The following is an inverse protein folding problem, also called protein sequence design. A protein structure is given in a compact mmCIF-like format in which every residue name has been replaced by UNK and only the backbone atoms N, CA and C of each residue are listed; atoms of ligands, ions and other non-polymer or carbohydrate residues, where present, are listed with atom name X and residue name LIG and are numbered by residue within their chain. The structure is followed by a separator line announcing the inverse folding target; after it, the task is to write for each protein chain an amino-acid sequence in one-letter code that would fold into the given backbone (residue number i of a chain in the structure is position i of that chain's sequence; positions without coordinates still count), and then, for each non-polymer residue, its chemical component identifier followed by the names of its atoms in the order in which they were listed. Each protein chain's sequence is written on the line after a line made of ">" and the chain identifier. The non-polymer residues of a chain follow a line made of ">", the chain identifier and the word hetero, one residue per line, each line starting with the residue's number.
data_IF_855057605091
#
_entry.id   IF_855057605091
#
_cell.length_a   1.000
_cell.length_b   1.000
_cell.length_c   1.000
_cell.angle_alpha   90.00
_cell.angle_beta   90.00
_cell.angle_gamma   90.00
#
_symmetry.space_group_name_H-M   'P 1'
#
loop_
_entity.id
_entity.type
_entity.pdbx_description
1 polymer ?
#
# COMPACT_ATOMS: atom_id res chain seq x y z
N UNK A 1 -16.94 24.62 0.59
CA UNK A 1 -15.25 24.01 1.00
C UNK A 1 -14.98 23.58 -0.25
N UNK A 2 -13.32 23.72 -1.01
CA UNK A 2 -12.95 23.56 -1.94
C UNK A 2 -11.59 23.23 -1.85
N UNK A 3 -10.73 21.99 -2.75
CA UNK A 3 -9.71 21.86 -2.15
C UNK A 3 -8.56 22.72 -3.55
N UNK A 4 -7.84 23.22 -2.70
CA UNK A 4 -6.77 24.70 -3.22
C UNK A 4 -5.58 23.88 -3.04
N UNK A 5 -4.54 24.50 -3.93
CA UNK A 5 -2.92 24.35 -4.35
C UNK A 5 -2.29 25.61 -4.35
N UNK A 6 -2.38 26.49 -2.94
CA UNK A 6 -1.95 27.68 -2.88
C UNK A 6 -0.20 27.47 -2.99
N UNK A 7 -0.33 26.48 -2.52
CA UNK A 7 1.39 26.07 -2.79
C UNK A 7 1.70 24.73 -3.76
N UNK A 8 2.58 24.86 -4.54
CA UNK A 8 2.78 23.35 -5.50
C UNK A 8 2.63 22.32 -4.30
N UNK A 9 1.90 21.19 -4.77
CA UNK A 9 2.36 19.80 -3.60
C UNK A 9 1.41 20.02 -2.37
N UNK A 10 0.27 21.39 -2.52
CA UNK A 10 -0.04 21.47 -0.95
C UNK A 10 -1.23 21.51 -1.24
N UNK A 11 -2.23 20.07 -1.38
CA UNK A 11 -3.78 20.34 -1.70
C UNK A 11 -4.46 20.79 -0.43
N UNK A 12 -4.71 21.10 -0.14
CA UNK A 12 -5.59 21.74 1.37
C UNK A 12 -7.05 22.30 0.83
N UNK A 13 -8.21 21.71 2.33
CA UNK A 13 -9.68 22.03 1.88
C UNK A 13 -9.49 23.50 2.31
N UNK A 14 -10.19 24.35 1.88
CA UNK A 14 -10.68 25.96 2.21
C UNK A 14 -12.14 25.79 2.03
N UNK A 15 -12.62 26.52 3.41
CA UNK A 15 -14.03 26.78 3.45
C UNK A 15 -13.55 28.24 3.22
N UNK A 16 -14.91 28.56 2.60
CA UNK A 16 -15.56 30.02 2.50
C UNK A 16 -16.71 30.07 2.99
N UNK A 17 -17.03 31.74 3.10
CA UNK A 17 -18.58 31.24 4.40
C UNK A 17 -18.79 33.19 4.14
N UNK A 18 -19.96 33.36 3.75
CA UNK A 18 -20.41 34.82 3.83
C UNK A 18 -21.01 35.22 5.44
N UNK A 19 -21.18 36.19 5.57
CA UNK A 19 -21.65 37.12 6.90
C UNK A 19 -20.41 37.29 8.18
N UNK A 20 -21.30 37.57 9.17
CA UNK A 20 -19.56 38.15 10.10
C UNK A 20 -20.28 36.55 11.13
N UNK A 21 -19.17 35.74 10.75
CA UNK A 21 -18.76 34.42 11.55
C UNK A 21 -16.98 34.46 11.83
N UNK A 22 -16.99 34.40 12.92
CA UNK A 22 -15.08 34.15 13.51
C UNK A 22 -14.48 33.24 12.55
N UNK A 23 -13.55 32.89 11.72
CA UNK A 23 -13.08 31.71 11.36
C UNK A 23 -12.49 31.01 12.04
N UNK A 24 -11.80 31.13 13.47
CA UNK A 24 -11.08 30.39 14.27
C UNK A 24 -12.44 29.38 14.96
N UNK A 25 -13.45 30.34 15.66
CA UNK A 25 -14.94 29.72 16.02
C UNK A 25 -15.72 28.72 14.91
N UNK A 26 -15.92 28.91 13.90
CA UNK A 26 -16.35 28.15 12.89
C UNK A 26 -15.48 26.52 12.78
N UNK A 27 -13.94 26.76 12.88
CA UNK A 27 -13.06 26.00 12.53
C UNK A 27 -12.93 25.33 13.92
N UNK A 28 -13.23 25.98 14.67
CA UNK A 28 -13.34 24.97 16.35
C UNK A 28 -14.62 23.76 16.13
N UNK A 29 -15.88 24.36 15.83
CA UNK A 29 -17.30 24.31 15.87
C UNK A 29 -17.35 22.69 14.35
N UNK A 30 -16.46 22.47 13.84
CA UNK A 30 -16.19 21.88 12.50
C UNK A 30 -15.28 20.70 13.16
N UNK A 31 -14.42 21.13 13.91
CA UNK A 31 -13.78 19.60 14.71
C UNK A 31 -14.74 18.72 15.42
N UNK A 32 -15.20 19.08 16.21
CA UNK A 32 -16.50 18.82 17.43
C UNK A 32 -17.07 17.70 16.36
N UNK A 33 -17.82 18.12 14.58
CA UNK A 33 -18.39 17.18 13.90
C UNK A 33 -18.63 16.37 13.17
N UNK A 34 -17.18 16.53 12.22
CA UNK A 34 -16.28 16.16 11.55
C UNK A 34 -15.08 15.39 11.55
N UNK A 35 -14.64 14.32 10.85
CA UNK A 35 -13.16 13.76 10.98
C UNK A 35 -12.13 15.11 10.21
N UNK A 36 -11.08 14.96 10.91
CA UNK A 36 -10.03 15.99 11.30
C UNK A 36 -9.58 16.34 9.41
N UNK A 37 -9.90 15.15 8.48
CA UNK A 37 -9.32 15.33 7.06
C UNK A 37 -10.12 16.18 6.11
N UNK A 38 -11.65 16.23 7.05
CA UNK A 38 -12.91 16.98 6.66
C UNK A 38 -12.72 18.82 7.03
N UNK A 39 -12.12 19.09 7.73
CA UNK A 39 -11.91 20.29 8.70
C UNK A 39 -11.24 21.01 7.47
N UNK A 40 -11.35 22.08 6.84
CA UNK A 40 -10.63 22.95 6.17
C UNK A 40 -9.51 23.82 7.00
N UNK A 41 -8.54 23.51 6.65
CA UNK A 41 -7.38 23.81 6.63
C UNK A 41 -7.53 25.56 6.70
N UNK A 42 -8.15 26.22 6.32
CA UNK A 42 -8.39 27.71 6.45
C UNK A 42 -9.90 28.16 6.23
N UNK A 43 -10.50 28.72 6.84
CA UNK A 43 -11.73 29.82 6.66
C UNK A 43 -11.93 30.97 6.02
N UNK A 44 -11.78 31.58 5.21
CA UNK A 44 -12.24 32.66 4.21
C UNK A 44 -13.61 32.88 4.29
N UNK A 45 -13.76 34.54 5.48
CA UNK A 45 -14.81 35.25 4.95
C UNK A 45 -14.84 35.91 4.09
N UNK A 46 -16.10 36.01 3.21
CA UNK A 46 -16.38 36.98 1.90
C UNK A 46 -17.49 37.57 1.87
N UNK A 47 -18.37 39.05 1.38
CA UNK A 47 -18.96 39.59 1.40
C UNK A 47 -20.14 38.48 0.43
N UNK A 48 -19.13 37.82 -0.26
CA UNK A 48 -19.99 37.37 -1.17
C UNK A 48 -19.77 36.25 -2.01
N UNK A 49 -20.30 35.22 -2.46
CA UNK A 49 -19.56 33.76 -3.42
C UNK A 49 -19.35 34.81 -4.68
N UNK A 50 -18.18 34.31 -5.49
CA UNK A 50 -18.24 35.19 -7.00
C UNK A 50 -18.73 33.91 -7.52
N UNK A 51 -19.47 34.51 -8.53
CA UNK A 51 -20.40 33.61 -9.67
C UNK A 51 -20.23 34.08 -11.28
N UNK A 52 -19.64 33.24 -12.15
CA UNK A 52 -19.64 32.90 -12.82
C UNK A 52 -20.70 33.96 -14.35
N UNK A 53 -20.51 33.82 -15.10
CA UNK A 53 -22.09 34.66 -16.03
C UNK A 53 -22.92 33.61 -15.87
N UNK A 54 -22.80 32.23 -15.98
CA UNK A 54 -23.92 31.28 -16.00
C UNK A 54 -24.59 30.89 -14.74
N UNK A 55 -24.37 31.47 -13.47
CA UNK A 55 -24.74 31.80 -11.81
C UNK A 55 -23.84 30.60 -11.32
N UNK A 56 -22.85 29.91 -11.80
CA UNK A 56 -22.06 29.10 -10.88
C UNK A 56 -20.79 29.98 -10.42
N UNK A 57 -20.71 28.79 -8.87
CA UNK A 57 -18.95 29.53 -7.99
C UNK A 57 -17.90 29.72 -9.11
N UNK A 58 -17.41 30.74 -9.08
CA UNK A 58 -16.43 30.87 -9.64
C UNK A 58 -15.25 30.77 -8.98
N UNK A 59 -14.54 29.78 -8.71
CA UNK A 59 -13.54 29.13 -8.04
C UNK A 59 -12.06 30.52 -7.97
N UNK A 60 -11.84 30.53 -9.37
CA UNK A 60 -10.74 31.22 -9.91
C UNK A 60 -10.61 32.78 -8.98
N UNK A 61 -11.70 33.05 -8.81
CA UNK A 61 -11.91 34.45 -8.34
C UNK A 61 -12.44 34.52 -6.64
N UNK A 62 -12.19 33.46 -6.12
CA UNK A 62 -12.15 32.79 -4.74
C UNK A 62 -10.23 33.61 -4.12
N UNK A 63 -10.69 34.49 -3.26
CA UNK A 63 -9.45 35.05 -2.53
C UNK A 63 -8.77 33.83 -1.91
N UNK A 64 -7.33 34.53 -1.98
CA UNK A 64 -6.40 33.35 -1.78
C UNK A 64 -6.20 33.40 -0.05
N UNK A 65 -6.76 32.09 1.00
CA UNK A 65 -6.37 33.11 2.19
C UNK A 65 -4.93 33.56 2.61
N UNK A 66 -5.27 33.47 3.06
CA UNK A 66 -3.89 34.09 4.34
C UNK A 66 -3.34 33.08 5.16
N UNK A 67 -2.50 32.42 4.75
CA UNK A 67 -1.91 31.07 5.90
C UNK A 67 -0.80 32.10 6.21
N UNK A 68 -1.13 32.04 7.50
CA UNK A 68 -0.56 33.34 8.56
C UNK A 68 0.62 32.47 9.26
N UNK A 69 1.78 31.98 8.51
CA UNK A 69 2.79 31.23 8.89
C UNK A 69 3.41 31.24 10.22
N UNK A 70 3.06 32.86 10.87
CA UNK A 70 4.07 33.17 12.01
C UNK A 70 3.35 32.60 13.39
N UNK A 71 1.99 32.36 13.23
CA UNK A 71 1.29 32.14 14.27
C UNK A 71 0.91 30.67 14.80
N UNK A 72 1.61 29.58 14.14
CA UNK A 72 1.62 28.35 14.73
C UNK A 72 2.57 27.61 14.40
N UNK A 73 4.18 27.88 14.58
CA UNK A 73 5.36 27.16 14.53
C UNK A 73 5.74 27.30 16.24
N UNK A 74 5.35 27.10 16.58
CA UNK A 74 5.67 26.59 18.14
C UNK A 74 7.32 25.24 18.05
N UNK A 75 8.31 25.86 18.09
CA UNK A 75 9.44 24.78 18.09
C UNK A 75 8.92 23.85 19.53
N UNK A 76 9.60 22.10 19.08
CA UNK A 76 9.47 21.78 20.27
C UNK A 76 10.60 21.96 21.23
N UNK A 77 9.83 21.38 22.63
CA UNK A 77 10.76 22.29 23.72
C UNK A 77 11.21 21.56 24.24
N UNK A 78 10.54 20.20 24.66
CA UNK A 78 10.78 18.80 25.47
C UNK A 78 11.38 17.68 24.68
N UNK A 79 13.04 17.14 25.07
CA UNK A 79 13.10 16.26 24.05
C UNK A 79 12.24 14.93 24.20
N UNK A 80 11.32 14.65 24.32
CA UNK A 80 9.92 13.68 23.93
C UNK A 80 9.42 14.49 22.38
N UNK A 81 9.34 15.98 22.72
CA UNK A 81 8.65 16.79 21.51
C UNK A 81 9.55 16.95 19.86
N UNK A 82 10.53 16.70 20.84
CA UNK A 82 12.11 16.80 19.74
C UNK A 82 11.97 15.39 18.84
N UNK A 83 12.16 14.58 20.03
CA UNK A 83 12.10 12.90 19.37
C UNK A 83 11.14 13.03 18.36
N UNK A 84 9.44 12.86 18.91
CA UNK A 84 8.16 13.10 17.59
C UNK A 84 8.26 13.79 16.53
N UNK A 85 9.07 14.90 16.61
CA UNK A 85 8.73 16.12 15.64
C UNK A 85 10.01 15.18 14.32
N UNK A 86 11.00 14.74 15.00
CA UNK A 86 12.16 14.09 14.17
C UNK A 86 11.29 13.03 13.40
N UNK A 87 10.47 12.01 14.32
CA UNK A 87 10.04 10.88 13.62
C UNK A 87 9.24 11.50 12.76
N UNK A 88 8.19 12.56 13.19
CA UNK A 88 6.88 13.17 12.55
C UNK A 88 7.54 13.74 10.71
N UNK A 89 8.86 14.04 11.12
CA UNK A 89 9.51 14.80 9.80
C UNK A 89 9.76 13.44 8.60
N UNK A 90 10.62 12.45 9.27
CA UNK A 90 11.42 11.33 8.39
C UNK A 90 10.03 10.69 7.80
N UNK A 91 8.84 10.42 8.55
CA UNK A 91 7.46 9.26 8.30
C UNK A 91 7.23 10.25 6.73
N UNK A 92 6.29 11.52 7.22
CA UNK A 92 6.39 12.71 6.20
C UNK A 92 6.93 13.40 5.21
N UNK A 93 8.14 13.09 5.19
CA UNK A 93 9.21 13.46 4.10
C UNK A 93 9.11 15.17 3.99
N UNK A 94 9.06 15.75 5.54
CA UNK A 94 8.96 17.32 5.70
C UNK A 94 10.10 17.40 6.29
N UNK A 95 10.60 18.92 5.75
CA UNK A 95 12.34 19.55 6.64
C UNK A 95 11.83 19.87 8.18
N UNK A 96 10.87 19.84 8.48
CA UNK A 96 10.34 20.91 10.12
C UNK A 96 9.01 20.75 10.25
N UNK A 97 9.38 19.98 11.69
CA UNK A 97 7.61 20.05 12.23
C UNK A 97 7.48 20.67 13.47
N UNK A 98 6.56 21.56 13.92
CA UNK A 98 6.28 22.12 15.08
C UNK A 98 5.93 21.82 16.43
N UNK A 99 5.87 21.67 17.48
CA UNK A 99 4.94 20.89 18.47
C UNK A 99 3.69 21.09 18.22
N UNK A 100 3.20 22.22 17.59
CA UNK A 100 1.28 22.43 17.45
C UNK A 100 0.87 21.43 15.53
N UNK A 101 2.08 21.32 15.22
CA UNK A 101 1.48 20.84 13.86
C UNK A 101 0.83 19.56 13.79
N UNK A 102 -0.21 19.20 13.61
CA UNK A 102 -1.14 17.96 13.18
C UNK A 102 -0.75 16.99 12.34
N UNK A 103 -0.19 15.23 12.23
CA UNK A 103 0.05 14.44 11.61
C UNK A 103 -0.42 14.76 10.05
N UNK A 104 -2.19 14.75 10.34
CA UNK A 104 -2.53 14.69 9.13
C UNK A 104 -2.70 16.18 8.14
N UNK A 105 -2.77 17.38 9.19
CA UNK A 105 -2.59 18.22 8.44
C UNK A 105 -1.31 18.24 7.47
N UNK A 106 -0.16 17.65 8.06
CA UNK A 106 1.06 17.65 6.98
C UNK A 106 1.11 16.61 5.94
N UNK A 107 -0.12 16.11 5.67
CA UNK A 107 -0.10 14.83 4.42
C UNK A 107 -0.08 13.28 4.95
N UNK A 108 0.03 12.99 6.74
CA UNK A 108 -0.07 11.74 7.02
C UNK A 108 -1.34 10.79 6.78
N UNK A 109 -1.46 9.90 6.23
CA UNK A 109 -2.66 9.05 6.06
C UNK A 109 -2.24 7.43 7.13
N UNK A 110 -3.29 6.83 7.15
CA UNK A 110 -3.60 5.80 8.06
C UNK A 110 -1.91 4.69 7.97
N UNK A 111 -1.31 4.69 6.56
CA UNK A 111 -0.23 3.75 6.81
C UNK A 111 0.93 4.34 7.49
N UNK A 112 1.45 6.02 7.11
CA UNK A 112 1.77 6.47 7.80
C UNK A 112 2.19 6.82 9.06
N UNK A 113 0.91 6.75 9.85
CA UNK A 113 0.34 6.39 10.96
C UNK A 113 1.04 5.41 11.52
N UNK A 114 0.48 4.01 10.99
CA UNK A 114 1.03 3.14 11.96
C UNK A 114 2.25 2.99 11.59
N UNK A 115 3.09 3.44 10.90
CA UNK A 115 4.99 3.57 10.84
C UNK A 115 4.85 4.89 12.13
N UNK A 116 4.46 5.77 12.03
CA UNK A 116 4.69 6.52 13.29
C UNK A 116 4.74 5.62 14.74
N UNK A 117 3.64 4.98 14.72
CA UNK A 117 3.04 4.52 15.85
C UNK A 117 4.17 3.24 16.45
N UNK A 118 4.87 2.90 14.99
CA UNK A 118 5.68 1.81 15.49
C UNK A 118 7.31 2.51 15.59
N UNK A 119 7.54 3.24 14.75
CA UNK A 119 8.98 4.58 15.15
C UNK A 119 8.62 4.50 16.52
N UNK A 120 7.35 5.48 17.11
CA UNK A 120 7.75 5.84 18.21
C UNK A 120 7.81 4.89 19.16
N UNK A 121 7.19 3.83 19.05
CA UNK A 121 7.02 2.74 20.34
C UNK A 121 8.62 1.91 20.26
N UNK A 122 9.41 2.06 19.00
CA UNK A 122 10.60 1.69 18.72
C UNK A 122 11.53 2.44 19.62
N UNK A 123 11.51 3.45 19.85
CA UNK A 123 12.58 4.38 20.38
C UNK A 123 12.21 5.19 21.35
N UNK A 124 10.95 5.13 22.40
CA UNK A 124 9.95 5.21 23.31
C UNK A 124 9.70 4.59 24.32
N UNK A 125 9.66 3.22 23.53
CA UNK A 125 8.99 2.20 24.65
C UNK A 125 7.66 2.43 25.15
N UNK A 126 6.44 3.47 23.84
CA UNK A 126 5.63 3.82 24.39
C UNK A 126 4.36 3.15 24.61
N UNK A 127 3.98 2.08 23.81
CA UNK A 127 3.08 1.65 23.51
C UNK A 127 1.88 2.41 23.28
N UNK A 128 2.36 3.35 22.25
CA UNK A 128 1.12 4.12 21.81
C UNK A 128 0.51 3.75 20.54
N UNK A 129 -0.91 3.69 20.46
CA UNK A 129 -1.87 2.66 19.43
C UNK A 129 -2.05 3.96 18.02
N UNK A 130 -2.17 3.60 16.98
CA UNK A 130 -2.96 4.46 16.32
C UNK A 130 -4.27 5.31 16.38
N UNK A 131 -5.17 5.21 17.04
CA UNK A 131 -6.18 5.26 17.87
C UNK A 131 -5.54 6.72 18.68
N UNK A 132 -4.36 6.35 19.41
CA UNK A 132 -3.90 7.56 20.25
C UNK A 132 -3.79 8.94 18.88
N UNK A 133 -2.59 8.68 17.82
CA UNK A 133 -2.33 9.36 16.59
C UNK A 133 -3.80 10.41 16.30
N UNK A 134 -4.49 9.52 16.04
CA UNK A 134 -6.12 9.97 15.92
C UNK A 134 -6.92 10.94 16.83
N UNK A 135 -6.37 10.82 18.23
CA UNK A 135 -7.00 11.55 18.95
C UNK A 135 -6.40 12.88 19.80
N UNK A 136 -5.19 12.76 19.09
CA UNK A 136 -4.05 13.46 19.15
C UNK A 136 -3.47 13.53 18.16
N UNK A 137 -3.09 14.13 17.21
CA UNK A 137 -2.91 14.44 16.00
C UNK A 137 -1.20 15.36 15.99
N UNK A 138 -1.02 15.99 16.88
CA UNK A 138 0.15 17.20 17.24
C UNK A 138 1.18 16.13 17.99
N UNK A 139 2.42 17.09 17.82
CA UNK A 139 3.32 16.55 18.36
C UNK A 139 3.32 16.86 20.06
N UNK A 140 2.77 17.97 20.13
CA UNK A 140 2.70 18.42 21.72
C UNK A 140 1.44 17.38 22.71
N UNK A 141 0.74 17.30 21.73
CA UNK A 141 -0.57 16.32 22.62
C UNK A 141 -0.33 14.74 22.33
N UNK A 142 0.67 14.15 21.79
CA UNK A 142 1.13 13.05 21.58
C UNK A 142 2.31 13.09 22.79
N UNK A 143 3.18 13.93 23.09
CA UNK A 143 4.08 14.18 23.91
C UNK A 143 3.67 13.62 25.34
N UNK A 144 2.27 14.01 25.50
CA UNK A 144 1.52 13.76 26.59
C UNK A 144 0.81 12.39 26.82
N UNK A 145 1.01 11.68 25.80
CA UNK A 145 0.48 10.50 25.76
C UNK A 145 1.72 9.59 26.16
N UNK A 146 3.06 10.00 25.48
CA UNK A 146 3.84 9.18 25.64
C UNK A 146 4.36 9.19 26.89
N UNK A 147 4.40 7.47 27.83
CA UNK A 147 4.89 7.56 29.14
C UNK A 147 3.49 7.55 30.05
N UNK A 148 2.91 7.44 29.90
CA UNK A 148 1.31 7.26 30.44
C UNK A 148 1.34 5.43 31.19
N UNK A 149 1.08 5.33 32.26
CA UNK A 149 1.35 3.65 32.73
C UNK A 149 0.29 2.67 32.38
N UNK A 150 -0.75 2.77 30.99
CA UNK A 150 -1.78 2.52 31.00
C UNK A 150 -1.80 1.37 29.55
N UNK A 151 -0.66 2.02 28.94
CA UNK A 151 -0.28 1.12 27.18
C UNK A 151 -0.19 0.01 27.11
N UNK A 152 -0.86 -0.81 27.05
CA UNK A 152 -0.54 -2.04 27.02
C UNK A 152 0.55 -2.30 26.18
N UNK A 153 1.90 -2.65 26.25
CA UNK A 153 3.15 -2.88 25.50
C UNK A 153 3.25 -4.02 24.65
N UNK A 154 2.68 -4.15 23.35
CA UNK A 154 2.98 -5.29 22.57
C UNK A 154 4.22 -5.85 22.80
N UNK A 155 4.51 -6.59 22.72
CA UNK A 155 5.64 -7.75 22.84
C UNK A 155 6.83 -7.52 21.64
N UNK A 156 7.87 -7.07 21.38
CA UNK A 156 8.30 -7.05 20.00
C UNK A 156 8.28 -8.63 19.77
N UNK A 157 7.72 -8.59 18.27
CA UNK A 157 7.86 -10.13 17.23
C UNK A 157 9.44 -10.73 17.75
N UNK A 158 9.17 -11.82 18.50
CA UNK A 158 11.20 -12.59 18.77
C UNK A 158 10.99 -13.82 18.08
N UNK A 159 12.12 -14.21 17.60
CA UNK A 159 12.10 -15.89 16.86
C UNK A 159 11.54 -16.42 17.74
N UNK A 160 11.12 -17.69 17.75
CA UNK A 160 10.09 -18.76 18.11
C UNK A 160 10.66 -19.98 17.63
N UNK A 161 11.27 -21.32 18.58
CA UNK A 161 11.15 -22.46 18.37
C UNK A 161 9.97 -22.61 17.41
N UNK A 162 9.62 -23.45 16.48
CA UNK A 162 8.20 -23.73 15.54
C UNK A 162 7.78 -24.65 16.67
N UNK A 163 6.52 -24.31 17.06
CA UNK A 163 6.22 -25.67 17.30
C UNK A 163 5.63 -26.45 16.10
N UNK A 164 5.52 -27.74 16.36
CA UNK A 164 4.66 -29.22 15.74
C UNK A 164 3.43 -29.02 15.04
N UNK A 165 2.84 -27.66 15.33
CA UNK A 165 1.83 -27.59 14.45
C UNK A 165 1.36 -25.86 14.99
N UNK A 166 1.85 -25.36 13.52
CA UNK A 166 1.62 -23.72 13.35
C UNK A 166 0.27 -23.33 13.08
N UNK A 167 -0.42 -22.66 13.98
CA UNK A 167 -2.02 -22.40 13.66
C UNK A 167 -2.06 -21.64 12.42
N UNK A 168 -3.21 -21.49 11.61
CA UNK A 168 -3.16 -20.05 10.98
C UNK A 168 -3.42 -18.54 11.74
N UNK A 169 -3.11 -17.76 11.13
CA UNK A 169 -3.31 -16.14 11.29
C UNK A 169 -4.90 -15.80 11.51
N UNK A 170 -5.12 -15.38 12.40
CA UNK A 170 -6.69 -15.18 12.21
C UNK A 170 -7.05 -14.66 10.62
N UNK A 171 -6.22 -13.67 9.74
CA UNK A 171 -6.76 -13.58 8.33
C UNK A 171 -6.60 -14.47 7.38
N UNK A 172 -5.90 -15.47 7.81
CA UNK A 172 -6.02 -16.53 7.01
C UNK A 172 -6.67 -18.07 7.56
N UNK A 173 -7.19 -17.64 8.30
CA UNK A 173 -8.52 -18.50 9.07
C UNK A 173 -9.46 -17.84 8.15
N UNK A 174 -9.79 -16.76 8.00
CA UNK A 174 -11.04 -15.99 7.31
C UNK A 174 -10.65 -16.58 5.79
N UNK A 175 -9.47 -16.49 5.43
CA UNK A 175 -9.70 -16.87 4.14
C UNK A 175 -9.78 -18.40 3.67
N UNK A 176 -9.58 -19.00 4.48
CA UNK A 176 -9.49 -20.71 4.46
C UNK A 176 -11.01 -21.26 4.73
N UNK A 177 -11.57 -20.55 5.29
CA UNK A 177 -12.81 -20.88 5.91
C UNK A 177 -14.16 -20.41 4.75
N UNK A 178 -13.69 -19.51 3.81
CA UNK A 178 -14.17 -19.62 2.57
C UNK A 178 -13.81 -20.34 1.87
N UNK A 179 -12.69 -20.61 1.41
CA UNK A 179 -12.44 -21.40 0.49
C UNK A 179 -13.15 -23.11 1.02
N UNK A 180 -13.62 -23.31 2.27
CA UNK A 180 -14.02 -24.84 2.34
C UNK A 180 -15.66 -24.48 2.33
N UNK A 181 -15.75 -22.92 2.25
CA UNK A 181 -17.56 -23.03 2.34
C UNK A 181 -17.83 -23.39 0.41
N UNK A 182 -16.84 -22.49 0.11
CA UNK A 182 -16.94 -22.17 -1.44
C UNK A 182 -16.65 -23.04 -2.70
N UNK A 183 -15.62 -23.75 -2.26
CA UNK A 183 -14.23 -24.73 -2.95
C UNK A 183 -13.28 -23.84 -3.60
N UNK A 184 -12.50 -24.22 -4.29
CA UNK A 184 -11.72 -23.77 -4.94
C UNK A 184 -11.77 -22.62 -5.84
N UNK A 185 -11.44 -21.42 -5.31
CA UNK A 185 -11.74 -20.36 -5.98
C UNK A 185 -10.62 -19.17 -6.53
N UNK A 186 -10.80 -18.75 -7.72
CA UNK A 186 -10.03 -17.71 -8.35
C UNK A 186 -10.14 -16.15 -7.60
N UNK A 187 -10.99 -16.01 -6.56
CA UNK A 187 -11.92 -14.75 -6.14
C UNK A 187 -11.13 -14.36 -5.07
N UNK A 188 -10.22 -14.92 -4.42
CA UNK A 188 -9.17 -14.26 -3.85
C UNK A 188 -7.67 -14.42 -4.67
N UNK A 189 -7.11 -14.60 -5.75
CA UNK A 189 -6.33 -14.65 -6.73
C UNK A 189 -5.81 -12.87 -6.58
N UNK A 190 -4.37 -12.76 -6.24
CA UNK A 190 -3.70 -11.49 -6.48
C UNK A 190 -2.88 -11.45 -8.07
N UNK A 191 -3.87 -11.28 -9.33
CA UNK A 191 -2.72 -11.71 -10.41
C UNK A 191 -2.72 -10.61 -11.09
N UNK A 192 -1.28 -10.61 -11.65
CA UNK A 192 -0.30 -9.39 -12.45
C UNK A 192 0.20 -10.58 -13.75
N UNK A 193 -0.01 -9.44 -14.81
CA UNK A 193 0.37 -9.72 -16.58
C UNK A 193 1.38 -8.54 -16.58
N UNK A 194 2.85 -9.20 -16.60
CA UNK A 194 3.92 -7.88 -16.90
C UNK A 194 4.08 -8.20 -18.51
N UNK A 195 4.28 -7.06 -19.05
CA UNK A 195 4.17 -6.77 -20.44
C UNK A 195 5.83 -6.72 -20.42
N UNK A 196 7.24 -7.69 -20.71
CA UNK A 196 8.26 -7.43 -20.78
C UNK A 196 8.77 -7.18 -22.40
N UNK A 197 9.23 -5.90 -22.08
CA UNK A 197 10.21 -5.38 -23.88
C UNK A 197 11.52 -5.92 -23.57
N UNK A 198 12.60 -6.43 -24.68
CA UNK A 198 13.79 -6.80 -24.29
C UNK A 198 14.02 -8.46 -24.15
N UNK A 199 15.99 -8.09 -24.77
CA UNK A 199 16.25 -9.36 -24.07
C UNK A 199 16.07 -10.25 -22.58
N UNK A 200 15.45 -11.19 -22.63
CA UNK A 200 14.93 -11.88 -21.34
C UNK A 200 15.58 -13.45 -21.40
N UNK A 201 16.34 -13.26 -19.92
CA UNK A 201 16.67 -15.04 -19.98
C UNK A 201 15.57 -15.62 -19.08
N UNK A 202 15.09 -16.73 -19.75
CA UNK A 202 13.68 -17.04 -18.92
C UNK A 202 14.33 -17.88 -18.05
N UNK A 203 15.47 -18.44 -17.94
CA UNK A 203 15.79 -19.68 -17.03
C UNK A 203 16.27 -18.90 -15.74
N UNK A 204 17.07 -17.90 -16.17
CA UNK A 204 17.59 -16.53 -15.19
C UNK A 204 16.52 -16.10 -14.13
N UNK A 205 15.26 -15.92 -14.92
CA UNK A 205 14.46 -15.72 -14.31
C UNK A 205 12.94 -16.77 -13.39
N UNK A 206 12.79 -17.53 -14.02
CA UNK A 206 12.59 -18.60 -13.57
C UNK A 206 13.61 -18.95 -11.84
N UNK A 207 14.58 -18.85 -12.08
CA UNK A 207 15.33 -19.40 -10.78
C UNK A 207 15.57 -18.09 -9.48
N UNK A 208 15.90 -17.02 -9.91
CA UNK A 208 15.25 -15.70 -9.13
C UNK A 208 13.53 -15.48 -8.35
N UNK A 209 12.92 -16.28 -9.21
CA UNK A 209 11.71 -16.37 -8.97
C UNK A 209 11.73 -17.77 -7.77
N UNK A 210 11.94 -18.95 -8.19
CA UNK A 210 12.56 -20.15 -6.86
C UNK A 210 13.68 -19.01 -5.81
N UNK A 211 14.36 -18.18 -5.85
CA UNK A 211 15.12 -17.74 -5.24
C UNK A 211 13.83 -16.40 -4.01
N UNK A 212 13.37 -16.32 -4.57
CA UNK A 212 11.90 -15.30 -3.73
C UNK A 212 11.16 -16.33 -3.03
N UNK A 213 10.62 -17.49 -3.59
CA UNK A 213 9.80 -18.77 -3.07
C UNK A 213 10.64 -19.36 -1.24
N UNK A 214 12.06 -20.03 -1.84
CA UNK A 214 12.88 -20.03 -1.25
C UNK A 214 12.89 -19.31 0.15
N UNK A 215 12.92 -17.35 -0.10
CA UNK A 215 13.42 -16.71 0.85
C UNK A 215 11.94 -16.37 1.98
N UNK A 216 10.97 -16.52 1.01
CA UNK A 216 9.39 -16.41 1.43
C UNK A 216 8.70 -17.20 1.68
N UNK A 217 8.73 -17.81 2.95
CA UNK A 217 7.95 -19.19 3.55
C UNK A 217 6.30 -19.06 3.13
N UNK A 218 5.78 -18.30 3.31
CA UNK A 218 4.30 -17.79 2.89
C UNK A 218 3.96 -18.26 1.56
N UNK A 219 5.22 -18.00 0.72
CA UNK A 219 4.59 -18.47 -0.83
C UNK A 219 4.73 -19.65 -1.01
N UNK A 220 5.03 -20.99 0.11
CA UNK A 220 5.64 -22.12 -0.21
C UNK A 220 4.83 -22.61 1.02
N UNK A 221 3.60 -22.25 1.90
CA UNK A 221 3.27 -23.07 2.53
C UNK A 221 1.57 -23.43 2.26
N UNK A 222 0.93 -24.60 2.85
CA UNK A 222 0.32 -25.22 2.17
C UNK A 222 -0.64 -25.26 3.55
N UNK A 223 -2.04 -25.31 3.50
CA UNK A 223 -3.37 -24.95 4.77
C UNK A 223 -3.59 -26.22 4.64
N UNK A 224 -3.42 -27.30 5.00
CA UNK A 224 -4.48 -28.99 5.20
C UNK A 224 -4.96 -28.66 6.63
N UNK A 225 -6.31 -29.27 6.35
CA UNK A 225 -6.79 -29.53 8.05
C UNK A 225 -6.35 -31.03 8.32
N UNK A 226 -5.98 -31.32 9.26
CA UNK A 226 -5.97 -32.51 10.26
C UNK A 226 -7.02 -32.39 11.66
N UNK A 227 -7.86 -33.46 11.64
CA UNK A 227 -8.96 -33.57 12.50
C UNK A 227 -9.62 -32.30 12.71
N UNK A 228 -10.12 -31.60 11.41
CA UNK A 228 -11.35 -30.15 11.10
C UNK A 228 -10.24 -29.39 11.59
N UNK A 229 -8.96 -29.17 12.31
CA UNK A 229 -8.22 -28.12 12.23
C UNK A 229 -7.30 -27.64 11.43
N UNK A 230 -6.91 -26.89 10.99
CA UNK A 230 -6.48 -26.11 9.49
C UNK A 230 -4.67 -25.45 10.52
N UNK A 231 -4.14 -26.17 10.04
CA UNK A 231 -2.50 -25.61 10.18
C UNK A 231 -1.60 -25.11 8.93
N UNK A 232 -0.72 -24.13 9.40
CA UNK A 232 0.07 -24.06 8.09
C UNK A 232 1.61 -24.94 7.68
N UNK A 233 1.62 -25.66 7.20
CA UNK A 233 2.42 -26.63 6.77
C UNK A 233 3.47 -25.59 5.24
N UNK A 234 5.07 -25.68 5.71
CA UNK A 234 5.32 -24.97 5.13
C UNK A 234 6.68 -25.52 4.69
N UNK A 235 5.88 -25.92 3.22
CA UNK A 235 7.20 -26.91 1.88
C UNK A 235 8.44 -26.68 2.01
N UNK A 236 9.39 -27.84 1.63
CA UNK A 236 10.41 -27.83 1.48
C UNK A 236 11.29 -26.73 -0.09
N UNK A 237 12.39 -26.39 0.15
CA UNK A 237 12.15 -25.08 -1.12
C UNK A 237 12.48 -26.29 -2.25
N UNK A 238 13.14 -27.39 -2.00
CA UNK A 238 13.16 -27.98 -3.02
C UNK A 238 12.08 -28.79 -3.63
N UNK A 239 10.48 -28.87 -2.86
CA UNK A 239 9.64 -29.16 -3.06
C UNK A 239 8.94 -28.61 -3.52
N UNK A 240 8.89 -27.02 -3.36
CA UNK A 240 8.33 -26.10 -3.98
C UNK A 240 7.58 -25.59 -4.90
N UNK A 241 6.85 -25.83 -5.78
CA UNK A 241 6.48 -26.08 -7.27
C UNK A 241 5.10 -24.95 -7.42
N UNK A 242 5.94 -23.76 -7.86
CA UNK A 242 4.83 -22.84 -8.43
C UNK A 242 5.04 -23.10 -9.56
N UNK A 243 4.61 -23.98 -10.41
CA UNK A 243 4.38 -24.07 -11.95
C UNK A 243 4.87 -23.24 -12.71
N UNK A 244 6.17 -23.16 -12.78
CA UNK A 244 6.83 -22.08 -13.92
C UNK A 244 7.01 -22.82 -14.78
N UNK A 245 6.28 -22.19 -16.21
CA UNK A 245 6.31 -22.15 -17.60
C UNK A 245 6.74 -21.50 -18.54
N UNK A 246 7.42 -21.75 -19.54
CA UNK A 246 7.68 -21.07 -20.54
C UNK A 246 7.05 -21.04 -21.63
N UNK A 247 6.04 -20.34 -22.05
CA UNK A 247 5.16 -20.93 -23.21
C UNK A 247 5.31 -19.93 -24.26
N UNK A 248 5.78 -20.83 -25.76
CA UNK A 248 5.98 -20.06 -27.04
C UNK A 248 4.28 -19.63 -27.47
N UNK A 249 4.35 -18.50 -27.09
CA UNK A 249 3.14 -17.75 -28.07
C UNK A 249 3.39 -17.05 -29.05
N UNK A 250 4.61 -17.44 -29.87
CA UNK A 250 5.57 -16.47 -31.04
C UNK A 250 4.18 -17.08 -32.62
N UNK A 251 3.31 -16.18 -32.73
CA UNK A 251 2.14 -16.08 -33.50
C UNK A 251 0.67 -16.21 -33.31
N UNK A 252 0.69 -16.51 -31.94
CA UNK A 252 -0.67 -16.13 -31.32
C UNK A 252 -1.05 -15.20 -31.69
N UNK A 253 -2.49 -14.77 -31.81
CA UNK A 253 -3.30 -13.45 -31.75
C UNK A 253 -3.36 -13.11 -30.50
N UNK A 254 -3.47 -11.85 -30.65
CA UNK A 254 -4.31 -10.96 -29.29
C UNK A 254 -5.11 -11.64 -28.61
N UNK A 255 -6.10 -12.44 -29.07
CA UNK A 255 -7.19 -12.85 -28.55
C UNK A 255 -6.62 -14.11 -27.93
N UNK A 256 -5.89 -14.78 -28.45
CA UNK A 256 -5.52 -16.44 -28.08
C UNK A 256 -4.79 -16.34 -26.82
N UNK A 257 -3.66 -14.92 -26.97
CA UNK A 257 -2.87 -14.53 -25.81
C UNK A 257 -3.93 -14.15 -24.65
N UNK A 258 -4.70 -13.12 -24.65
CA UNK A 258 -5.42 -13.01 -23.72
C UNK A 258 -6.44 -13.71 -23.22
N UNK A 259 -6.75 -14.64 -23.75
CA UNK A 259 -7.29 -15.88 -23.37
C UNK A 259 -6.49 -16.99 -22.38
N UNK A 260 -5.41 -16.92 -22.89
CA UNK A 260 -4.33 -17.70 -22.12
C UNK A 260 -3.85 -17.25 -20.99
N UNK A 261 -4.02 -15.91 -20.79
CA UNK A 261 -3.45 -14.75 -19.59
C UNK A 261 -4.96 -14.96 -18.92
N UNK A 262 -5.96 -14.85 -19.38
CA UNK A 262 -7.03 -15.23 -18.65
C UNK A 262 -6.92 -16.62 -17.38
N UNK A 263 -6.79 -17.05 -18.37
CA UNK A 263 -6.45 -18.76 -17.58
C UNK A 263 -6.02 -18.96 -16.97
N UNK A 264 -5.01 -18.25 -16.50
CA UNK A 264 -3.98 -18.27 -15.93
C UNK A 264 -4.19 -17.48 -14.83
N UNK A 265 -4.23 -16.38 -14.64
CA UNK A 265 -5.01 -15.47 -13.34
C UNK A 265 -6.17 -16.07 -12.90
N UNK A 266 -7.29 -17.30 -13.84
CA UNK A 266 -8.26 -17.71 -12.81
C UNK A 266 -7.79 -18.85 -12.54
N UNK A 267 -6.47 -19.37 -12.44
CA UNK A 267 -6.54 -20.41 -12.00
C UNK A 267 -7.10 -20.66 -10.56
N UNK A 268 -7.59 -21.60 -9.99
CA UNK A 268 -8.11 -22.33 -8.49
C UNK A 268 -7.45 -22.63 -7.97
N UNK A 269 -6.88 -22.45 -6.52
CA UNK A 269 -5.71 -23.08 -6.12
C UNK A 269 -6.28 -23.81 -5.40
N UNK A 270 -5.66 -25.32 -4.48
CA UNK A 270 -5.84 -26.41 -3.56
C UNK A 270 -5.40 -26.33 -2.50
N UNK A 271 -5.92 -24.84 -1.49
CA UNK A 271 -5.06 -24.61 -0.73
C UNK A 271 -4.32 -25.81 0.22
N UNK A 272 -4.86 -27.17 -0.05
CA UNK A 272 -4.70 -27.66 1.35
C UNK A 272 -3.17 -28.72 0.98
N UNK A 273 -3.15 -28.71 -0.58
CA UNK A 273 -1.96 -29.63 -1.32
C UNK A 273 -1.24 -28.68 -2.56
N UNK A 274 -1.84 -27.29 -2.53
CA UNK A 274 -0.84 -26.89 -3.51
C UNK A 274 0.09 -25.48 -3.01
N UNK A 275 1.18 -24.90 -3.18
CA UNK A 275 1.20 -23.85 -2.57
C UNK A 275 0.56 -22.36 -3.37
N UNK A 276 0.51 -21.42 -2.97
CA UNK A 276 -0.44 -20.09 -2.98
C UNK A 276 0.31 -19.82 -4.33
N UNK A 277 0.99 -20.44 -5.23
CA UNK A 277 1.78 -19.01 -6.39
C UNK A 277 1.64 -19.77 -7.60
N UNK A 278 1.95 -19.31 -8.63
CA UNK A 278 1.64 -19.53 -9.86
C UNK A 278 2.34 -18.57 -10.43
N UNK A 279 3.15 -19.09 -11.47
CA UNK A 279 4.00 -18.24 -12.68
C UNK A 279 4.08 -18.59 -13.87
N UNK A 280 3.94 -17.88 -15.01
CA UNK A 280 4.04 -18.43 -16.16
C UNK A 280 4.49 -17.46 -17.09
N UNK A 281 5.66 -17.45 -17.96
CA UNK A 281 5.95 -16.72 -18.89
C UNK A 281 5.58 -17.06 -20.26
N UNK A 282 4.89 -16.35 -21.00
CA UNK A 282 4.47 -15.87 -22.49
C UNK A 282 5.74 -15.70 -23.55
N UNK A 283 6.13 -16.27 -24.45
CA UNK A 283 7.23 -15.34 -25.46
C UNK A 283 6.26 -15.18 -26.68
N UNK A 284 6.42 -14.14 -26.71
CA UNK A 284 5.70 -13.97 -27.87
C UNK A 284 6.46 -13.51 -29.46
N UNK A 285 7.53 -12.50 -29.03
CA UNK A 285 8.55 -12.36 -29.90
C UNK A 285 9.68 -12.74 -29.12
N UNK A 286 11.03 -12.83 -29.74
CA UNK A 286 12.71 -12.39 -29.25
C UNK A 286 12.79 -11.77 -28.59
N UNK A 287 12.00 -10.67 -28.11
CA UNK A 287 12.27 -9.79 -27.30
C UNK A 287 10.78 -9.04 -27.04
N UNK A 288 9.82 -9.81 -26.56
CA UNK A 288 8.55 -9.23 -26.07
C UNK A 288 8.36 -10.93 -25.77
N UNK A 289 7.87 -10.23 -24.46
CA UNK A 289 7.05 -11.50 -23.67
C UNK A 289 6.04 -11.46 -22.77
N UNK A 290 5.29 -11.56 -22.02
CA UNK A 290 4.26 -11.47 -20.75
C UNK A 290 4.56 -12.46 -20.01
N UNK A 291 4.95 -11.90 -18.72
CA UNK A 291 4.53 -12.44 -17.20
C UNK A 291 3.97 -12.50 -16.41
N UNK A 292 2.91 -13.86 -16.33
CA UNK A 292 1.75 -13.98 -15.60
C UNK A 292 2.16 -14.27 -14.28
N UNK A 293 1.86 -13.82 -13.21
CA UNK A 293 2.27 -13.86 -11.49
C UNK A 293 0.92 -14.05 -11.14
N UNK A 294 0.57 -15.03 -10.53
CA UNK A 294 -0.36 -15.77 -9.35
C UNK A 294 -0.15 -15.96 -8.10
N UNK A 295 -0.82 -14.57 -7.19
CA UNK A 295 -0.51 -15.54 -5.77
C UNK A 295 -1.72 -15.36 -5.18
N UNK A 296 -2.18 -16.44 -4.51
CA UNK A 296 -3.84 -16.55 -3.27
C UNK A 296 -3.57 -15.04 -2.43
N UNK A 297 -4.38 -14.87 -1.75
CA UNK A 297 -4.03 -13.77 -0.82
C UNK A 297 -4.10 -13.88 0.49
N UNK A 298 -3.87 -15.75 0.87
CA UNK A 298 -3.52 -16.13 1.92
C UNK A 298 -2.51 -16.22 2.44
N UNK A 299 -1.31 -16.13 1.28
CA UNK A 299 0.14 -15.51 1.41
C UNK A 299 0.61 -14.70 1.30
N UNK A 300 -0.06 -13.63 0.49
CA UNK A 300 0.31 -11.93 0.14
C UNK A 300 -0.72 -11.24 0.71
N UNK A 301 -0.34 -9.67 0.64
CA UNK A 301 -1.48 -8.71 0.54
C UNK A 301 -0.64 -8.02 -0.17
N UNK A 302 -1.67 -6.54 -0.52
CA UNK A 302 -0.95 -5.34 -1.24
C UNK A 302 0.72 -4.48 -0.54
N UNK A 303 0.69 -5.12 0.46
CA UNK A 303 1.80 -4.90 1.21
C UNK A 303 3.06 -5.48 0.76
N UNK A 304 3.14 -6.71 0.79
CA UNK A 304 3.84 -7.92 0.39
C UNK A 304 4.27 -8.23 -0.99
N UNK A 305 3.27 -7.64 -2.00
CA UNK A 305 3.75 -7.28 -3.27
C UNK A 305 5.09 -6.27 -3.49
N UNK A 306 5.39 -4.94 -3.03
CA UNK A 306 6.73 -4.41 -3.31
C UNK A 306 7.77 -5.00 -2.92
N UNK A 307 8.02 -5.96 -1.75
CA UNK A 307 9.28 -6.66 -1.40
C UNK A 307 8.95 -7.77 -1.92
N UNK A 308 8.29 -8.58 -2.37
CA UNK A 308 8.57 -9.22 -3.42
C UNK A 308 8.81 -9.00 -4.98
N UNK A 309 8.60 -7.97 -5.57
CA UNK A 309 9.00 -7.33 -6.74
C UNK A 309 10.30 -6.28 -6.93
N UNK A 310 10.83 -5.65 -5.51
CA UNK A 310 12.31 -5.80 -5.03
C UNK A 310 13.36 -6.85 -5.24
N UNK A 311 12.35 -8.26 -4.31
CA UNK A 311 13.59 -8.95 -3.57
C UNK A 311 13.81 -10.21 -5.22
N UNK A 312 12.24 -10.35 -5.98
CA UNK A 312 12.35 -10.52 -7.62
C UNK A 312 13.86 -9.96 -8.46
N UNK A 313 13.60 -8.90 -8.54
CA UNK A 313 14.43 -8.06 -9.45
C UNK A 313 16.18 -7.91 -8.92
N UNK A 314 16.51 -8.30 -7.46
CA UNK A 314 17.54 -8.37 -7.02
C UNK A 314 18.18 -10.08 -7.20
N UNK A 315 17.31 -10.82 -7.22
CA UNK A 315 17.65 -12.08 -7.58
C UNK A 315 17.79 -12.49 -9.42
N UNK A 316 16.88 -11.72 -9.61
CA UNK A 316 17.05 -12.04 -11.36
C UNK A 316 18.50 -11.16 -11.99
N UNK A 317 18.65 -9.72 -11.04
CA UNK A 317 19.74 -9.48 -11.53
C UNK A 317 21.35 -10.07 -11.34
N UNK A 318 21.11 -10.81 -10.25
CA UNK A 318 22.33 -11.59 -9.65
C UNK A 318 22.47 -12.72 -10.48
N UNK A 319 21.11 -13.26 -11.03
CA UNK A 319 21.18 -14.73 -12.13
C UNK A 319 21.95 -14.83 -13.05
N UNK A 320 21.75 -13.21 -13.93
CA UNK A 320 22.15 -12.74 -14.72
C UNK A 320 23.46 -12.38 -14.89
N UNK A 321 24.30 -12.80 -14.18
CA UNK A 321 25.61 -12.36 -14.05
C UNK A 321 26.40 -11.11 -13.36
N UNK A 322 25.79 -10.20 -12.98
CA UNK A 322 25.79 -8.94 -12.45
C UNK A 322 26.46 -7.43 -13.34
N UNK A 323 26.74 -7.70 -14.77
CA UNK A 323 26.70 -7.15 -15.55
C UNK A 323 25.72 -6.24 -16.31
N UNK A 324 25.97 -4.88 -16.84
CA UNK A 324 25.01 -4.17 -17.48
C UNK A 324 24.74 -4.40 -19.03
N UNK A 325 23.39 -5.62 -19.30
CA UNK A 325 22.91 -5.80 -20.34
C UNK A 325 21.58 -5.22 -20.34
N UNK A 326 21.20 -4.63 -21.73
CA UNK A 326 20.57 -3.65 -22.16
C UNK A 326 19.02 -3.76 -21.54
N UNK A 327 18.57 -3.00 -20.48
CA UNK A 327 17.38 -3.43 -19.20
C UNK A 327 16.59 -3.74 -19.85
N UNK A 328 15.63 -4.40 -19.29
CA UNK A 328 14.19 -4.68 -19.48
C UNK A 328 13.48 -4.02 -19.18
N UNK A 329 12.63 -3.62 -20.13
CA UNK A 329 11.57 -2.23 -19.70
C UNK A 329 10.78 -3.36 -19.34
N UNK A 330 9.86 -3.16 -18.29
CA UNK A 330 8.80 -3.61 -17.67
C UNK A 330 7.73 -1.94 -18.04
N UNK A 331 6.76 -2.85 -18.96
CA UNK A 331 5.71 -2.37 -19.26
C UNK A 331 4.37 -2.69 -18.62
N UNK A 332 3.63 -2.10 -17.05
CA UNK A 332 2.41 -2.61 -16.37
C UNK A 332 1.30 -2.18 -17.84
N UNK A 333 0.67 -2.58 -18.12
CA UNK A 333 -0.57 -2.05 -18.86
C UNK A 333 -1.34 -1.09 -18.22
N UNK A 334 -0.83 -0.23 -17.71
CA UNK A 334 -1.49 0.82 -17.18
C UNK A 334 -0.69 1.91 -17.61
N UNK A 335 -0.96 3.35 -18.08
CA UNK A 335 -0.45 4.28 -18.33
C UNK A 335 -0.21 5.36 -17.62
N UNK A 336 0.27 6.31 -16.50
CA UNK A 336 0.41 7.99 -16.99
C UNK A 336 0.92 8.28 -18.45
N UNK A 337 -0.09 8.64 -18.84
CA UNK A 337 -0.07 9.73 -20.42
C UNK A 337 -0.22 9.56 -21.16
N UNK A 338 -0.71 9.02 -22.51
CA UNK A 338 -0.28 9.22 -24.11
C UNK A 338 0.43 8.32 -24.35
N UNK A 339 0.49 7.17 -25.47
CA UNK A 339 0.15 7.02 -26.78
C UNK A 339 -1.17 6.58 -27.55
N UNK A 340 -2.05 6.55 -28.54
CA UNK A 340 -2.39 5.95 -29.61
C UNK A 340 -3.27 4.64 -28.96
N UNK A 341 -4.59 4.99 -29.12
CA UNK A 341 -6.00 3.96 -29.00
C UNK A 341 -5.83 2.52 -29.26
N UNK A 342 -6.41 1.75 -28.76
CA UNK A 342 -6.94 0.42 -28.22
C UNK A 342 -8.09 0.43 -26.95
N UNK A 343 -8.75 1.10 -26.03
CA UNK A 343 -9.92 0.79 -25.60
C UNK A 343 -10.29 -0.44 -25.08
N UNK A 344 -9.85 -0.69 -23.98
CA UNK A 344 -11.07 -2.13 -23.73
C UNK A 344 -9.81 -3.16 -22.63
N UNK A 345 -8.89 -3.05 -22.07
CA UNK A 345 -8.08 -3.78 -21.03
C UNK A 345 -7.49 -3.29 -19.51
N UNK A 346 -8.51 -2.72 -18.96
CA UNK A 346 -7.89 -2.78 -16.87
C UNK A 346 -9.35 -2.83 -16.47
N UNK A 347 -9.99 -4.22 -16.24
CA UNK A 347 -10.61 -3.94 -15.02
C UNK A 347 -10.72 -5.43 -14.19
N UNK A 348 -9.65 -5.60 -13.30
CA UNK A 348 -9.76 -6.95 -12.30
C UNK A 348 -8.38 -6.56 -11.32
N UNK A 349 -8.46 -5.48 -10.91
CA UNK A 349 -7.86 -5.49 -9.35
C UNK A 349 -8.99 -5.99 -8.73
N UNK A 350 -9.89 -7.17 -7.90
CA UNK A 350 -11.13 -6.79 -7.40
C UNK A 350 -10.45 -6.35 -6.17
N UNK A 351 -11.22 -4.94 -5.92
CA UNK A 351 -11.51 -4.36 -4.73
C UNK A 351 -11.99 -5.33 -3.71
N UNK A 352 -11.37 -5.76 -2.34
CA UNK A 352 -11.67 -6.65 -1.60
C UNK A 352 -12.06 -5.21 -0.27
N UNK A 353 -13.12 -4.67 -0.36
CA UNK A 353 -13.16 -3.82 1.23
C UNK A 353 -12.96 -4.95 1.95
#
# INVERSE_FOLDING_TARGET
>A
MIAREDRPGDKRLVGYVTGAVDPGWLRAKLRERLPEYMVPAAVVVVEALPLTVNGKLDKRALPAPEYSDSDRYRAPTTPTEELLAGIYARILGVPRVGAEDSFFDLGGDSLSAMRLVAAVNEALGAGLSVRAVFEAPTVAQLAGRVGGEGAARLAPVRPVERSAVVPLSFAQQRLWFLEQLQGPSPVYNMGVALRLCGRLDAAALGAALSDVVARHESLRTVFPAVEGTPRQVVVPVERAEFGWQVVDASGWSPASLGQAVEAAVRYSFDLAVEIPLRARLFRVAEDEHVLVAVVHHIAADGWSITPLVRDLSVAYAARCGGGPRGGIRCRCSTPITRCGSASSWVSLMIPIV
#
